data_IF_079728089687
#
_entry.id   IF_079728089687
#
_cell.length_a   1.000
_cell.length_b   1.000
_cell.length_c   1.000
_cell.angle_alpha   90.00
_cell.angle_beta   90.00
_cell.angle_gamma   90.00
#
_symmetry.space_group_name_H-M   'P 1'
#
loop_
_entity.id
_entity.type
_entity.pdbx_description
1 polymer ?
#
# COMPACT_ATOMS: atom_id res chain seq x y z
N UNK A 1 17.97 -3.65 -18.36
CA UNK A 1 17.04 -2.69 -18.94
C UNK A 1 15.89 -3.03 -18.95
N UNK A 2 14.94 -2.26 -17.74
CA UNK A 2 13.56 -2.72 -17.68
C UNK A 2 13.27 -1.51 -18.59
N UNK A 3 12.31 -1.78 -19.52
CA UNK A 3 11.27 -0.78 -20.96
C UNK A 3 11.02 -0.38 -19.98
N UNK A 4 10.65 1.25 -20.38
CA UNK A 4 9.97 2.24 -19.98
C UNK A 4 8.33 1.99 -19.14
N UNK A 5 8.17 1.83 -18.42
CA UNK A 5 6.48 1.59 -18.24
C UNK A 5 5.72 2.87 -19.16
N UNK A 6 5.17 2.15 -20.01
CA UNK A 6 4.29 2.97 -21.33
C UNK A 6 3.40 3.66 -20.07
N UNK A 7 3.45 4.68 -20.29
CA UNK A 7 2.71 5.91 -19.57
C UNK A 7 1.17 5.32 -19.22
N UNK A 8 0.96 5.07 -18.00
CA UNK A 8 -0.86 4.47 -18.40
C UNK A 8 -1.73 5.89 -18.04
N UNK A 9 -1.91 6.43 -19.43
CA UNK A 9 -2.92 7.41 -19.27
C UNK A 9 -3.98 7.31 -18.73
N UNK A 10 -4.45 8.53 -17.91
CA UNK A 10 -5.64 8.81 -17.45
C UNK A 10 -6.80 7.79 -17.79
N UNK A 11 -6.92 6.90 -17.22
CA UNK A 11 -8.12 6.06 -17.34
C UNK A 11 -9.32 7.04 -16.37
N UNK A 12 -9.77 7.64 -16.55
CA UNK A 12 -11.55 8.59 -16.27
C UNK A 12 -11.82 7.54 -16.39
N UNK A 13 -12.26 6.40 -15.47
CA UNK A 13 -13.59 5.57 -15.23
C UNK A 13 -14.46 6.53 -14.09
N UNK A 14 -15.27 7.13 -14.29
CA UNK A 14 -16.64 7.86 -13.20
C UNK A 14 -16.93 6.39 -12.30
N UNK A 15 -16.52 6.03 -10.96
CA UNK A 15 -17.16 5.04 -10.04
C UNK A 15 -18.87 5.39 -10.15
N UNK A 16 -19.43 4.77 -9.53
CA UNK A 16 -21.08 4.99 -9.36
C UNK A 16 -21.01 5.22 -7.84
N UNK A 17 -21.39 6.31 -7.53
CA UNK A 17 -22.01 7.09 -5.91
C UNK A 17 -22.09 6.01 -5.48
N UNK A 18 -21.03 5.71 -4.39
CA UNK A 18 -21.09 5.80 -3.16
C UNK A 18 -20.07 6.13 -2.29
N UNK A 19 -20.14 7.07 -1.29
CA UNK A 19 -19.22 7.46 -0.70
C UNK A 19 -17.85 7.11 -0.55
N UNK A 20 -17.30 7.10 -1.96
CA UNK A 20 -15.80 6.81 -2.08
C UNK A 20 -15.34 7.97 -1.43
N UNK A 21 -14.26 8.34 -0.57
CA UNK A 21 -13.50 9.41 -0.77
C UNK A 21 -13.45 9.58 -2.07
N UNK A 22 -13.09 10.94 -2.30
CA UNK A 22 -13.08 11.62 -3.98
C UNK A 22 -11.32 11.51 -4.00
N UNK A 23 -10.73 11.00 -5.34
CA UNK A 23 -9.83 10.95 -5.64
C UNK A 23 -8.69 12.24 -4.78
N UNK A 24 -9.51 13.43 -4.67
CA UNK A 24 -8.75 14.55 -4.21
C UNK A 24 -8.21 14.07 -2.71
N UNK A 25 -9.31 13.50 -2.19
CA UNK A 25 -9.19 12.85 -0.68
C UNK A 25 -7.81 12.10 -0.52
N UNK A 26 -7.66 11.09 -1.75
CA UNK A 26 -6.68 9.91 -1.62
C UNK A 26 -5.66 10.67 -1.56
N UNK A 27 -5.54 11.53 -2.70
CA UNK A 27 -4.29 12.22 -3.14
C UNK A 27 -3.96 13.40 -2.02
N UNK A 28 -4.87 13.73 -0.99
CA UNK A 28 -3.93 14.85 -0.37
C UNK A 28 -3.62 13.75 1.12
N UNK A 29 -4.04 12.46 1.27
CA UNK A 29 -3.79 11.68 1.99
C UNK A 29 -2.36 10.84 2.02
N UNK A 30 -2.51 10.62 0.57
CA UNK A 30 -1.26 10.32 0.05
C UNK A 30 0.42 11.44 0.17
N UNK A 31 0.16 12.39 -0.11
CA UNK A 31 0.60 13.76 0.14
C UNK A 31 1.04 13.78 1.79
N UNK A 32 0.26 13.54 2.44
CA UNK A 32 0.80 13.73 4.08
C UNK A 32 1.45 12.44 4.25
N UNK A 33 0.88 11.00 3.78
CA UNK A 33 2.20 9.77 3.84
C UNK A 33 3.30 10.04 3.41
N UNK A 34 3.60 10.89 2.11
CA UNK A 34 4.97 10.90 1.46
C UNK A 34 5.14 11.92 2.23
N UNK A 35 5.34 13.24 2.98
CA UNK A 35 5.90 13.89 3.50
C UNK A 35 6.35 13.06 4.76
N UNK A 36 5.25 12.54 5.44
CA UNK A 36 5.91 11.85 6.89
C UNK A 36 7.12 10.55 6.64
N UNK A 37 7.39 10.66 5.13
CA UNK A 37 7.75 9.16 5.24
C UNK A 37 9.37 10.07 4.53
N UNK A 38 9.42 10.79 4.05
CA UNK A 38 10.28 12.00 3.45
C UNK A 38 10.73 11.68 2.57
N UNK A 39 9.48 10.61 1.37
CA UNK A 39 10.00 10.43 0.10
C UNK A 39 10.05 11.25 -0.64
N UNK A 40 11.37 11.59 -1.53
CA UNK A 40 11.31 12.54 -2.59
C UNK A 40 10.89 11.87 -3.81
N UNK A 41 10.25 12.52 -4.96
CA UNK A 41 9.89 12.28 -6.28
C UNK A 41 8.03 12.11 -6.21
N UNK A 42 8.34 12.07 -7.51
CA UNK A 42 6.81 11.71 -7.66
C UNK A 42 6.11 10.41 -7.49
N UNK A 43 4.81 10.24 -6.56
CA UNK A 43 4.68 9.05 -6.18
C UNK A 43 3.33 8.69 -7.35
N UNK A 44 2.91 7.33 -8.20
CA UNK A 44 2.22 7.19 -9.18
C UNK A 44 1.16 5.80 -8.11
N UNK A 45 -0.09 6.21 -7.85
CA UNK A 45 -1.15 5.53 -7.28
C UNK A 45 -1.87 5.14 -8.42
N UNK A 46 -2.04 3.61 -8.66
CA UNK A 46 -3.34 3.15 -9.45
C UNK A 46 -4.30 2.20 -9.08
N UNK A 47 -5.13 2.57 -8.60
CA UNK A 47 -6.59 1.32 -8.71
C UNK A 47 -6.95 0.87 -9.77
N UNK A 48 -7.18 -0.52 -8.77
CA UNK A 48 -6.93 -1.37 -11.00
C UNK A 48 -7.88 -2.74 -10.34
N UNK A 49 -8.31 -3.78 -11.35
CA UNK A 49 -8.75 -4.85 -11.21
C UNK A 49 -7.42 -6.21 -10.64
N UNK A 50 -8.77 -7.05 -10.27
CA UNK A 50 -8.10 -8.29 -9.81
C UNK A 50 -7.22 -9.25 -10.75
N UNK A 51 -7.73 -8.92 -12.28
CA UNK A 51 -7.51 -9.30 -13.17
C UNK A 51 -6.01 -8.68 -13.45
N UNK A 52 -5.79 -7.13 -13.64
CA UNK A 52 -4.52 -6.51 -13.76
C UNK A 52 -3.28 -6.76 -12.57
N UNK A 53 -3.87 -6.70 -11.42
CA UNK A 53 -2.99 -7.13 -10.68
C UNK A 53 -2.36 -8.81 -10.68
N UNK A 54 -3.02 -9.69 -10.83
CA UNK A 54 -2.72 -10.55 -11.14
C UNK A 54 -1.52 -10.76 -12.51
N UNK A 55 -1.96 -9.79 -13.33
CA UNK A 55 -1.03 -9.81 -14.32
C UNK A 55 0.22 -9.23 -14.21
N UNK A 56 0.64 -8.25 -13.41
CA UNK A 56 1.62 -7.76 -12.76
C UNK A 56 2.06 -8.12 -11.79
N UNK A 57 1.39 -8.70 -10.76
CA UNK A 57 2.43 -9.79 -9.91
C UNK A 57 3.11 -11.00 -10.56
N UNK A 58 1.93 -11.54 -11.78
CA UNK A 58 2.98 -12.59 -12.65
C UNK A 58 3.84 -12.24 -13.18
N UNK A 59 3.80 -11.31 -13.86
CA UNK A 59 5.10 -10.34 -14.70
C UNK A 59 6.28 -9.78 -13.58
N UNK A 60 5.98 -9.53 -12.31
CA UNK A 60 7.09 -8.70 -11.95
C UNK A 60 7.46 -9.76 -10.27
N UNK A 61 6.71 -10.20 -9.91
CA UNK A 61 6.88 -11.29 -8.87
C UNK A 61 6.33 -12.79 -9.00
N UNK A 62 6.43 -12.91 -10.03
CA UNK A 62 5.98 -14.42 -10.77
C UNK A 62 5.11 -14.93 -10.14
N UNK A 63 4.44 -14.70 -9.46
CA UNK A 63 3.02 -15.38 -8.39
C UNK A 63 1.68 -14.93 -9.60
N UNK A 64 1.43 -16.04 -9.90
CA UNK A 64 0.45 -16.06 -10.99
C UNK A 64 -1.67 -15.88 -9.56
N UNK A 65 -1.35 -14.80 -8.59
CA UNK A 65 -2.80 -14.64 -8.47
C UNK A 65 -2.53 -12.80 -8.06
N UNK A 66 -3.58 -12.39 -7.63
CA UNK A 66 -4.07 -11.24 -7.51
C UNK A 66 -3.76 -11.11 -6.09
N UNK A 67 -3.62 -9.86 -5.95
CA UNK A 67 -2.84 -9.20 -4.63
C UNK A 67 -3.65 -8.00 -4.24
N UNK A 68 -3.74 -7.28 -3.06
CA UNK A 68 -4.29 -6.09 -2.57
C UNK A 68 -3.50 -5.14 -3.08
N UNK A 69 -2.15 -5.25 -2.71
CA UNK A 69 -1.14 -3.68 -3.23
C UNK A 69 0.22 -4.30 -3.80
N UNK A 70 0.63 -3.91 -4.50
CA UNK A 70 2.14 -4.06 -5.40
C UNK A 70 2.62 -2.30 -5.23
N UNK A 71 3.81 -3.07 -4.79
CA UNK A 71 4.68 -1.20 -5.08
C UNK A 71 5.92 -1.79 -5.95
N UNK A 72 6.37 -0.52 -6.66
CA UNK A 72 7.64 -0.97 -7.78
C UNK A 72 8.47 0.51 -7.61
N UNK A 73 9.52 0.75 -6.61
CA UNK A 73 10.20 1.96 -6.57
C UNK A 73 11.11 2.39 -8.33
N UNK A 74 11.17 3.78 -8.60
CA UNK A 74 11.57 3.52 -9.78
C UNK A 74 13.08 3.96 -9.46
N UNK A 75 13.92 3.63 -10.32
CA UNK A 75 15.53 4.40 -10.94
C UNK A 75 15.08 6.04 -11.45
N UNK A 76 13.96 6.27 -11.83
CA UNK A 76 14.12 7.46 -12.68
C UNK A 76 13.74 8.61 -11.90
N UNK A 77 15.10 9.74 -11.81
CA UNK A 77 15.09 10.96 -11.10
C UNK A 77 14.00 11.33 -11.20
N UNK A 78 13.47 11.82 -9.91
CA UNK A 78 12.06 12.86 -9.89
C UNK A 78 10.97 11.81 -9.89
N UNK A 79 10.92 10.36 -10.04
CA UNK A 79 10.01 9.34 -9.78
C UNK A 79 10.31 8.75 -8.87
N UNK A 80 9.60 8.20 -7.40
CA UNK A 80 10.13 7.30 -6.15
C UNK A 80 9.52 5.91 -6.81
N UNK A 81 8.60 6.17 -7.91
CA UNK A 81 7.68 4.94 -7.78
C UNK A 81 6.48 4.86 -8.20
N UNK A 82 6.03 3.63 -8.42
CA UNK A 82 3.96 3.64 -8.53
C UNK A 82 3.92 2.26 -7.51
N UNK A 83 2.27 2.53 -7.17
CA UNK A 83 1.92 2.09 -6.45
C UNK A 83 0.53 1.41 -7.21
N UNK A 84 0.22 0.37 -7.44
CA UNK A 84 -1.28 -0.61 -7.78
C UNK A 84 -2.06 -1.23 -6.40
N UNK A 85 -3.20 -0.82 -6.91
CA UNK A 85 -3.90 -1.15 -5.96
C UNK A 85 -5.25 -2.22 -6.07
N UNK A 86 -5.79 -3.37 -5.83
CA UNK A 86 -6.98 -3.87 -6.08
C UNK A 86 -8.11 -3.69 -5.90
N UNK A 87 -8.99 -2.89 -6.47
CA UNK A 87 -10.30 -2.54 -5.73
C UNK A 87 -11.16 -3.17 -5.20
N UNK A 88 -11.32 -4.56 -6.11
CA UNK A 88 -11.66 -5.95 -5.18
C UNK A 88 -11.81 -6.89 -4.08
N UNK A 89 -10.52 -6.79 -3.78
CA UNK A 89 -9.62 -7.05 -2.48
C UNK A 89 -9.65 -6.45 -1.89
N UNK A 90 -9.09 -4.83 -1.78
CA UNK A 90 -9.75 -3.49 -0.96
C UNK A 90 -11.23 -3.69 -0.58
N UNK A 91 -11.70 -3.74 -1.21
CA UNK A 91 -13.77 -3.88 -0.91
C UNK A 91 -13.37 -5.57 0.19
N UNK A 92 -13.47 -6.13 -0.56
CA UNK A 92 -13.51 -7.10 0.15
C UNK A 92 -12.67 -7.65 1.70
N UNK A 93 -11.79 -7.11 2.09
CA UNK A 93 -11.07 -6.34 3.29
C UNK A 93 -11.68 -5.55 3.90
N UNK A 94 -12.01 -4.44 3.42
CA UNK A 94 -13.08 -3.77 3.80
C UNK A 94 -14.31 -4.24 4.89
N UNK A 95 -14.97 -5.00 4.36
CA UNK A 95 -16.05 -5.52 4.39
C UNK A 95 -16.07 -6.55 5.57
N UNK A 96 -14.47 -7.15 5.60
CA UNK A 96 -14.32 -8.57 6.33
C UNK A 96 -13.80 -7.82 7.80
N UNK A 97 -13.04 -6.63 7.59
CA UNK A 97 -12.85 -5.57 9.01
C UNK A 97 -13.63 -4.84 9.24
N UNK A 98 -14.80 -4.98 8.56
CA UNK A 98 -15.69 -3.89 9.27
C UNK A 98 -15.24 -2.35 9.30
N UNK A 99 -14.56 -1.69 7.94
CA UNK A 99 -14.22 -0.67 7.61
C UNK A 99 -14.51 -0.17 6.62
N UNK A 100 -14.22 1.31 5.81
CA UNK A 100 -14.81 1.69 4.85
C UNK A 100 -13.39 1.37 3.73
N UNK A 101 -14.35 1.24 2.66
CA UNK A 101 -13.44 0.93 1.54
C UNK A 101 -12.48 2.01 1.72
N UNK A 102 -12.41 3.48 1.63
CA UNK A 102 -11.77 4.60 1.66
C UNK A 102 -10.89 4.20 2.77
N UNK A 103 -11.02 3.89 3.98
CA UNK A 103 -10.28 3.34 5.24
C UNK A 103 -9.37 2.49 4.65
N UNK A 104 -9.79 1.26 4.12
CA UNK A 104 -8.90 -0.15 3.54
C UNK A 104 -8.15 0.47 2.39
N UNK A 105 -8.26 1.67 1.40
CA UNK A 105 -7.44 1.72 -0.17
C UNK A 105 -5.66 3.25 0.77
N UNK A 106 -6.33 3.79 2.18
CA UNK A 106 -5.68 4.36 3.29
C UNK A 106 -4.75 3.25 3.48
N UNK A 107 -5.08 2.45 3.60
CA UNK A 107 -3.96 1.39 4.74
C UNK A 107 -3.06 1.06 3.58
N UNK A 108 -4.04 0.28 2.30
CA UNK A 108 -2.87 -0.26 1.34
C UNK A 108 -1.96 1.18 1.05
N UNK A 109 -2.58 2.48 0.72
CA UNK A 109 -1.39 3.66 0.17
C UNK A 109 -0.65 3.45 1.37
N UNK A 110 -0.44 3.42 2.79
CA UNK A 110 0.36 3.53 3.81
C UNK A 110 1.54 2.09 3.01
N UNK A 111 1.26 1.29 3.10
CA UNK A 111 2.06 0.11 3.06
C UNK A 111 2.80 -0.21 1.66
N UNK A 112 2.43 0.85 0.55
CA UNK A 112 2.90 0.64 -0.66
C UNK A 112 4.17 1.54 -0.51
N UNK A 113 3.38 2.96 0.16
CA UNK A 113 4.65 3.83 0.26
C UNK A 113 5.86 3.84 1.25
N UNK A 114 5.26 2.33 2.41
CA UNK A 114 6.58 2.03 3.55
C UNK A 114 7.62 1.26 2.50
N UNK A 115 7.16 0.20 1.44
CA UNK A 115 7.86 -0.10 0.57
C UNK A 115 8.44 0.50 -0.78
N UNK A 116 7.82 1.76 -1.02
CA UNK A 116 8.28 2.94 -1.80
C UNK A 116 9.74 3.52 -0.71
N UNK A 117 9.98 3.63 0.31
CA UNK A 117 10.23 4.58 1.33
C UNK A 117 11.86 3.58 1.51
N UNK A 118 12.03 2.18 1.40
CA UNK A 118 12.93 1.31 1.89
C UNK A 118 12.99 -0.01 2.66
N UNK A 119 11.57 0.15 3.10
CA UNK A 119 11.27 -0.99 4.53
C UNK A 119 10.79 -1.96 3.71
N UNK A 120 10.97 -2.92 4.53
CA UNK A 120 10.74 -4.84 3.56
C UNK A 120 10.34 -5.50 4.71
N UNK A 121 8.99 -5.84 4.99
CA UNK A 121 8.69 -6.52 6.57
C UNK A 121 8.73 -8.08 6.24
N UNK A 122 9.59 -8.37 4.96
CA UNK A 122 9.79 -9.74 5.09
C UNK A 122 11.32 -10.32 5.06
N UNK A 123 11.84 -8.99 5.19
CA UNK A 123 13.34 -8.99 5.49
C UNK A 123 13.76 -8.12 6.50
N UNK A 124 13.23 -7.57 7.19
CA UNK A 124 13.92 -6.69 8.40
C UNK A 124 13.62 -7.45 9.50
N UNK A 125 14.04 -6.45 10.79
CA UNK A 125 13.81 -7.17 11.95
C UNK A 125 12.56 -6.20 12.75
N UNK A 126 11.36 -5.76 12.35
CA UNK A 126 9.87 -5.39 12.20
C UNK A 126 10.26 -3.44 12.53
N UNK A 127 11.38 -2.99 11.79
CA UNK A 127 11.50 -2.12 11.21
C UNK A 127 10.02 -1.26 10.97
N UNK A 128 9.38 -1.82 9.66
CA UNK A 128 8.78 -1.12 8.59
C UNK A 128 6.85 -1.80 9.74
N UNK A 129 7.04 -2.74 10.46
CA UNK A 129 5.96 -3.30 11.35
C UNK A 129 5.86 -1.72 12.55
N UNK A 130 7.27 -1.41 13.18
CA UNK A 130 6.95 -0.13 13.95
C UNK A 130 6.93 1.49 13.35
N UNK A 131 7.27 1.44 11.99
CA UNK A 131 6.90 2.33 11.50
C UNK A 131 5.66 2.46 10.88
N UNK A 132 4.91 1.46 10.12
CA UNK A 132 3.56 1.23 10.30
C UNK A 132 2.42 1.61 10.99
N UNK A 133 2.67 1.48 12.65
CA UNK A 133 2.76 1.30 13.32
C UNK A 133 2.01 2.68 14.12
N UNK A 134 2.88 3.76 14.22
CA UNK A 134 3.40 4.72 14.25
C UNK A 134 2.92 5.60 13.10
N UNK A 135 2.93 5.20 12.36
CA UNK A 135 1.92 6.91 11.00
C UNK A 135 0.52 6.42 11.20
N UNK A 136 0.42 4.93 11.29
CA UNK A 136 -1.20 3.89 11.07
C UNK A 136 -1.66 5.32 13.11
N UNK A 137 -1.56 5.43 14.12
CA UNK A 137 -1.87 5.92 15.07
C UNK A 137 -2.05 7.45 14.67
N UNK A 138 -0.33 8.22 14.72
CA UNK A 138 -0.59 9.39 13.78
C UNK A 138 -2.09 9.80 12.94
N UNK A 139 -2.20 8.50 11.90
CA UNK A 139 -2.72 9.13 10.97
C UNK A 139 -4.92 8.40 11.35
N UNK A 140 -4.81 8.02 12.64
CA UNK A 140 -5.86 7.91 12.91
C UNK A 140 -6.66 6.78 12.24
N UNK A 141 -5.50 5.86 11.34
CA UNK A 141 -6.03 4.69 10.90
C UNK A 141 -6.33 3.41 12.17
N UNK A 142 -6.93 2.29 11.62
CA UNK A 142 -7.23 1.44 12.07
C UNK A 142 -6.02 0.10 11.86
N UNK A 143 -6.20 -1.16 12.56
CA UNK A 143 -5.43 -2.23 12.26
C UNK A 143 -4.27 -1.95 10.79
N UNK A 144 -3.29 -2.21 10.86
CA UNK A 144 -2.66 -1.87 9.80
C UNK A 144 -1.83 -3.69 8.82
N UNK A 145 -1.37 -3.60 7.98
CA UNK A 145 -1.58 -4.41 6.98
C UNK A 145 -0.32 -5.86 7.23
N UNK A 146 0.09 -5.38 8.14
CA UNK A 146 1.57 -6.05 8.22
C UNK A 146 0.97 -6.95 9.77
N UNK A 147 0.27 -5.81 11.01
CA UNK A 147 -0.40 -6.59 12.12
C UNK A 147 -1.39 -7.68 11.50
N UNK A 148 -2.19 -7.42 10.25
CA UNK A 148 -3.24 -8.49 10.03
C UNK A 148 -2.61 -9.60 9.77
N UNK A 149 -1.23 -9.43 8.59
CA UNK A 149 -0.52 -10.65 8.74
C UNK A 149 0.31 -11.72 9.55
N UNK A 150 0.90 -10.91 10.64
CA UNK A 150 0.95 -11.71 11.45
C UNK A 150 -0.03 -12.38 13.19
N UNK A 151 -0.90 -11.53 13.05
CA UNK A 151 -2.07 -11.80 13.98
C UNK A 151 -1.10 -11.31 15.47
N UNK A 152 -2.01 -11.39 16.22
CA UNK A 152 -1.69 -10.67 17.81
C UNK A 152 -0.56 -11.24 18.41
N UNK A 153 -0.06 -12.54 18.18
CA UNK A 153 0.53 -13.48 19.17
C UNK A 153 2.22 -13.49 18.74
N UNK A 154 2.59 -12.78 17.80
CA UNK A 154 3.78 -12.82 17.42
C UNK A 154 4.80 -11.86 18.00
N UNK A 155 4.34 -10.07 18.02
CA UNK A 155 4.95 -9.18 18.82
C UNK A 155 4.91 -9.52 20.54
N UNK A 156 4.66 -10.42 21.09
CA UNK A 156 4.51 -10.63 22.28
C UNK A 156 5.73 -11.37 22.84
N UNK A 157 6.51 -12.09 21.65
CA UNK A 157 7.43 -13.42 21.94
C UNK A 157 9.02 -12.88 21.92
N UNK A 158 9.01 -11.83 21.76
CA UNK A 158 10.64 -11.33 21.43
C UNK A 158 10.87 -10.70 22.58
N UNK A 159 10.44 -9.71 23.63
CA UNK A 159 10.80 -9.30 24.50
C UNK A 159 10.64 -9.94 26.21
N UNK A 160 11.32 -11.38 26.11
CA UNK A 160 11.58 -12.29 27.44
C UNK A 160 12.92 -12.87 27.10
N UNK A 161 14.03 -12.22 27.02
CA UNK A 161 14.93 -12.86 26.33
C UNK A 161 16.12 -12.14 26.40
N UNK A 162 17.03 -10.48 27.40
CA UNK A 162 17.58 -10.21 28.11
C UNK A 162 17.97 -10.02 29.56
N UNK A 163 17.73 -10.66 30.29
CA UNK A 163 18.46 -10.59 31.66
C UNK A 163 19.32 -10.83 31.80
#
# INVERSE_FOLDING_TARGET
MCPPICSLSKVTRKPPASKASSAETLSRFATRVQRALGIAGEVNIAITSNREMQALNRRFRRKNKATDVLSFPSETPGVAGDIAISLEIAAENASELSHSLATEVEILILHGMLHLAGFDHEIDDGEMHERETALRRKLKLPVGLIERTYGPSQGAAKQRGKA
#
